data_IF_804069900334
#
_entry.id   IF_804069900334
#
_cell.length_a   1.000
_cell.length_b   1.000
_cell.length_c   1.000
_cell.angle_alpha   90.00
_cell.angle_beta   90.00
_cell.angle_gamma   90.00
#
_symmetry.space_group_name_H-M   'P 1'
#
loop_
_entity.id
_entity.type
_entity.pdbx_description
1 polymer ?
#
# COMPACT_ATOMS: atom_id res chain seq x y z
N UNK A 1 9.34 -18.65 16.01
CA UNK A 1 9.51 -18.69 14.65
C UNK A 1 9.43 -17.36 13.81
N UNK A 2 10.55 -17.29 13.53
CA UNK A 2 10.26 -15.86 12.51
C UNK A 2 9.91 -16.72 10.92
N UNK A 3 9.12 -15.57 10.47
CA UNK A 3 7.89 -15.74 9.25
C UNK A 3 9.17 -14.71 8.66
N UNK A 4 9.51 -15.73 7.08
CA UNK A 4 10.14 -14.57 5.86
C UNK A 4 9.34 -14.55 5.13
N UNK A 5 9.03 -13.53 4.61
CA UNK A 5 7.64 -13.19 3.47
C UNK A 5 8.62 -12.38 2.49
N UNK A 6 8.21 -13.32 1.18
CA UNK A 6 8.94 -13.20 -0.22
C UNK A 6 7.93 -12.51 -0.76
N UNK A 7 8.35 -11.16 -1.13
CA UNK A 7 6.71 -11.02 -1.93
C UNK A 7 7.82 -10.14 -3.48
N UNK A 8 7.23 -11.01 -4.53
CA UNK A 8 7.42 -10.31 -5.87
C UNK A 8 6.79 -9.03 -6.16
N UNK A 9 6.99 -8.32 -6.66
CA UNK A 9 6.49 -7.16 -7.03
C UNK A 9 6.87 -6.56 -8.39
N UNK A 10 5.76 -6.30 -9.35
CA UNK A 10 5.68 -5.51 -10.46
C UNK A 10 4.95 -4.23 -10.71
N UNK A 11 5.30 -3.47 -11.15
CA UNK A 11 4.51 -1.67 -11.64
C UNK A 11 4.37 -1.07 -10.14
N UNK A 12 3.45 -0.42 -10.23
CA UNK A 12 3.41 0.54 -9.09
C UNK A 12 2.09 0.46 -8.04
N UNK A 13 1.32 -0.90 -7.56
CA UNK A 13 1.21 -1.92 -6.97
C UNK A 13 2.14 -1.80 -5.91
N UNK A 14 2.00 -1.83 -4.75
CA UNK A 14 2.95 -2.24 -3.89
C UNK A 14 2.29 -2.07 -2.31
N UNK A 15 3.05 -2.10 -1.20
CA UNK A 15 3.13 -2.80 0.10
C UNK A 15 3.81 -1.97 1.08
N UNK A 16 3.10 -1.76 2.46
CA UNK A 16 4.19 -1.17 3.13
C UNK A 16 3.84 -2.41 4.88
N UNK A 17 5.12 -2.02 5.40
CA UNK A 17 5.06 -3.20 6.76
C UNK A 17 5.35 -1.63 7.74
N UNK A 18 4.04 -2.03 8.86
CA UNK A 18 4.30 -0.80 9.51
C UNK A 18 4.24 -1.76 10.97
N UNK A 19 5.05 -1.26 12.00
CA UNK A 19 5.61 -2.07 13.27
C UNK A 19 5.45 -0.77 14.19
N UNK A 20 4.37 -1.19 15.46
CA UNK A 20 4.52 0.06 16.25
C UNK A 20 4.95 1.16 16.26
N UNK A 21 4.06 2.18 15.37
CA UNK A 21 4.05 3.07 15.01
C UNK A 21 5.65 3.57 14.08
N UNK A 22 6.27 2.83 13.55
CA UNK A 22 6.74 2.86 12.34
C UNK A 22 6.65 2.49 11.14
N UNK A 23 7.15 3.28 10.00
CA UNK A 23 7.10 2.36 8.92
C UNK A 23 8.48 1.67 8.51
N UNK A 24 8.56 0.38 8.62
CA UNK A 24 10.08 -0.60 8.42
C UNK A 24 10.20 -0.73 6.81
N UNK A 25 9.60 -0.66 6.00
CA UNK A 25 9.04 -1.23 4.67
C UNK A 25 8.15 -0.45 3.54
N UNK A 26 8.64 0.65 2.62
CA UNK A 26 8.00 0.83 1.59
C UNK A 26 8.20 0.33 0.50
N UNK A 27 7.48 -0.35 -0.53
CA UNK A 27 7.66 -1.05 -2.00
C UNK A 27 8.17 0.34 -2.66
N UNK A 28 9.49 0.26 -3.94
CA UNK A 28 9.66 0.94 -4.45
C UNK A 28 8.52 0.45 -5.46
N UNK A 29 7.96 1.66 -6.55
CA UNK A 29 7.09 1.56 -7.77
C UNK A 29 7.88 0.79 -8.51
N UNK A 30 7.94 0.09 -9.70
CA UNK A 30 8.70 -0.02 -10.92
C UNK A 30 7.84 0.55 -12.06
N UNK A 31 9.04 1.24 -12.41
CA UNK A 31 8.48 2.61 -13.93
C UNK A 31 9.28 2.23 -14.78
N UNK A 32 9.04 2.80 -16.39
CA UNK A 32 9.78 3.00 -17.29
C UNK A 32 10.29 4.17 -17.30
N UNK A 33 9.36 5.19 -17.19
CA UNK A 33 9.28 6.58 -16.76
C UNK A 33 8.02 6.71 -15.78
N UNK A 34 7.90 8.51 -15.84
CA UNK A 34 6.97 8.91 -14.65
C UNK A 34 5.55 8.53 -15.22
N UNK A 35 4.29 8.08 -14.57
CA UNK A 35 3.60 7.22 -14.47
C UNK A 35 3.73 6.43 -15.52
N UNK A 36 4.53 5.40 -15.71
CA UNK A 36 4.47 4.44 -17.04
C UNK A 36 4.84 3.58 -16.11
N UNK A 37 4.04 2.83 -15.42
CA UNK A 37 4.32 1.50 -14.84
C UNK A 37 4.71 0.14 -15.58
N UNK A 38 5.70 -0.90 -15.21
CA UNK A 38 6.00 -2.16 -15.76
C UNK A 38 4.49 -3.20 -15.56
N UNK A 39 4.25 -3.54 -17.02
CA UNK A 39 2.60 -4.09 -17.03
C UNK A 39 3.20 -5.33 -17.72
N UNK A 40 2.36 -6.42 -17.03
CA UNK A 40 2.41 -7.56 -18.05
C UNK A 40 1.51 -7.47 -18.67
N UNK A 41 1.89 -7.62 -20.29
CA UNK A 41 1.12 -7.32 -21.21
C UNK A 41 1.52 -8.79 -22.34
N UNK A 42 0.38 -8.99 -23.01
CA UNK A 42 0.20 -9.68 -24.04
C UNK A 42 -0.20 -8.74 -25.32
N UNK A 43 1.26 -8.26 -26.21
CA UNK A 43 0.38 -7.44 -27.25
C UNK A 43 0.19 -8.32 -28.49
N UNK A 44 -0.74 -7.85 -29.03
CA UNK A 44 -1.43 -8.39 -30.25
C UNK A 44 -0.33 -8.57 -31.27
N UNK A 45 -0.51 -9.99 -31.79
CA UNK A 45 1.08 -9.77 -32.99
C UNK A 45 0.44 -8.81 -34.13
N UNK A 46 -0.84 -8.26 -34.83
CA UNK A 46 -0.75 -7.06 -35.53
C UNK A 46 -0.32 -5.95 -35.10
N UNK A 47 -0.79 -5.38 -33.52
CA UNK A 47 -0.22 -4.17 -32.34
C UNK A 47 1.26 -4.03 -32.60
N UNK A 48 1.85 -5.26 -32.61
CA UNK A 48 3.47 -5.56 -32.36
C UNK A 48 3.68 -5.35 -34.00
N UNK A 49 3.56 -5.92 -34.82
CA UNK A 49 3.87 -5.13 -36.45
C UNK A 49 3.87 -4.45 -36.43
N UNK A 50 2.68 -3.53 -36.46
CA UNK A 50 2.81 -2.14 -36.74
C UNK A 50 3.28 -1.54 -36.06
N UNK A 51 3.79 -1.54 -34.68
CA UNK A 51 4.77 -0.90 -33.93
C UNK A 51 6.22 -1.19 -34.60
N UNK A 52 6.58 -2.60 -34.88
CA UNK A 52 7.90 -2.17 -35.44
C UNK A 52 8.04 -1.76 -37.11
N UNK A 53 6.87 -1.43 -37.76
CA UNK A 53 6.64 -0.58 -38.79
C UNK A 53 7.23 0.40 -38.58
N UNK A 54 7.06 0.88 -37.57
CA UNK A 54 6.92 2.37 -36.81
C UNK A 54 8.03 2.67 -36.56
N UNK A 55 9.11 1.54 -36.08
CA UNK A 55 10.40 1.67 -35.85
C UNK A 55 10.26 1.91 -34.09
N UNK A 56 8.98 1.65 -33.55
CA UNK A 56 8.42 1.60 -31.82
C UNK A 56 8.31 0.16 -31.36
N UNK A 57 8.95 0.34 -30.02
CA UNK A 57 8.50 -1.24 -29.06
C UNK A 57 7.49 -0.68 -28.30
N UNK A 58 6.44 -1.54 -28.27
CA UNK A 58 5.69 -1.22 -27.18
C UNK A 58 6.24 -1.95 -26.07
N UNK A 59 5.57 -1.07 -24.96
CA UNK A 59 6.25 -1.44 -23.46
C UNK A 59 5.14 -2.98 -23.23
N UNK A 60 6.19 -3.94 -22.57
CA UNK A 60 5.59 -4.82 -22.12
C UNK A 60 6.76 -5.78 -21.01
N UNK A 61 6.65 -6.18 -19.82
CA UNK A 61 7.06 -6.55 -18.97
C UNK A 61 7.04 -8.21 -18.71
N UNK A 62 8.00 -8.66 -18.08
CA UNK A 62 8.05 -10.08 -17.97
C UNK A 62 8.13 -10.59 -16.73
N UNK A 63 7.59 -11.62 -15.98
CA UNK A 63 7.38 -12.28 -14.53
C UNK A 63 9.25 -11.90 -13.92
N UNK A 64 10.19 -12.44 -14.77
CA UNK A 64 11.50 -11.94 -14.50
C UNK A 64 12.11 -10.55 -14.28
N UNK A 65 10.74 -9.47 -14.57
CA UNK A 65 11.49 -8.29 -14.53
C UNK A 65 10.46 -8.02 -12.83
N UNK A 66 9.88 -8.46 -12.44
CA UNK A 66 9.47 -8.44 -10.87
C UNK A 66 10.42 -8.25 -9.78
N UNK A 67 10.49 -7.25 -8.74
CA UNK A 67 11.48 -7.14 -7.93
C UNK A 67 10.73 -8.30 -6.79
N UNK A 68 12.11 -8.88 -6.35
CA UNK A 68 11.69 -9.62 -5.21
C UNK A 68 12.33 -9.49 -4.27
N UNK A 69 11.84 -8.94 -3.26
CA UNK A 69 11.76 -8.95 -1.25
C UNK A 69 11.78 -9.91 -0.40
N UNK A 70 12.55 -9.73 0.45
CA UNK A 70 12.29 -10.82 1.69
C UNK A 70 12.26 -10.21 2.89
N UNK A 71 11.13 -9.71 3.69
CA UNK A 71 11.03 -9.13 5.08
C UNK A 71 10.67 -10.35 5.86
N UNK A 72 11.17 -9.78 7.70
CA UNK A 72 11.21 -10.02 8.47
C UNK A 72 9.63 -9.49 8.83
N UNK A 73 9.17 -10.49 9.51
CA UNK A 73 7.97 -9.99 10.53
C UNK A 73 8.04 -10.47 11.37
N UNK A 74 7.02 -9.90 12.20
CA UNK A 74 6.85 -9.88 13.46
C UNK A 74 5.43 -9.59 14.09
N UNK A 75 5.21 -10.21 15.36
CA UNK A 75 4.06 -10.37 16.40
C UNK A 75 3.17 -8.84 16.06
N UNK A 76 2.32 -8.11 15.48
CA UNK A 76 1.43 -7.21 16.31
C UNK A 76 1.94 -6.40 14.50
N UNK A 77 2.91 -7.16 13.46
CA UNK A 77 3.46 -5.90 12.51
C UNK A 77 2.01 -5.86 11.47
N UNK A 78 1.90 -4.93 10.45
CA UNK A 78 0.62 -4.66 9.68
C UNK A 78 0.88 -4.61 8.31
N UNK A 79 0.74 -5.14 7.75
CA UNK A 79 1.32 -5.33 6.48
C UNK A 79 0.31 -5.15 5.69
N UNK A 80 0.07 -3.76 4.70
CA UNK A 80 -0.62 -3.17 3.80
C UNK A 80 -0.24 -3.17 2.46
N UNK A 81 -1.12 -4.02 1.43
CA UNK A 81 -1.25 -4.44 -0.04
C UNK A 81 -1.92 -3.47 -0.65
N UNK A 82 -1.67 -2.28 -1.43
CA UNK A 82 -3.12 -1.47 -2.39
C UNK A 82 -2.21 -1.26 -3.80
N UNK A 83 -3.18 -0.62 -4.64
CA UNK A 83 -2.84 -0.29 -5.93
C UNK A 83 -2.34 1.46 -5.58
N UNK A 84 -2.06 2.27 -6.50
CA UNK A 84 -1.43 3.28 -6.98
C UNK A 84 -2.52 4.26 -6.60
N UNK A 85 -3.60 4.03 -6.72
CA UNK A 85 -4.79 5.15 -6.31
C UNK A 85 -4.77 5.29 -4.46
N UNK A 86 -3.80 4.56 -3.92
CA UNK A 86 -3.65 4.94 -2.42
C UNK A 86 -2.45 5.11 -2.24
N UNK A 87 -1.15 5.32 -2.96
CA UNK A 87 -0.31 5.71 -2.92
C UNK A 87 0.17 7.22 -3.61
N UNK A 88 -0.35 7.48 -4.59
CA UNK A 88 -0.81 8.62 -5.53
C UNK A 88 -1.12 9.97 -4.59
N UNK A 89 -2.11 9.55 -3.61
CA UNK A 89 -3.23 9.95 -2.79
C UNK A 89 -2.53 10.13 -1.13
N UNK A 90 -2.06 9.54 -0.59
CA UNK A 90 -1.88 8.90 0.81
C UNK A 90 -0.31 8.85 0.93
N UNK A 91 0.42 9.46 1.62
CA UNK A 91 1.65 8.96 1.72
C UNK A 91 2.05 7.87 2.82
N UNK A 92 3.11 7.42 2.84
CA UNK A 92 3.53 6.44 4.03
C UNK A 92 3.40 6.93 5.71
N UNK A 93 3.90 8.22 5.42
CA UNK A 93 3.21 9.16 6.94
C UNK A 93 1.70 9.51 7.54
N UNK A 94 0.84 9.37 6.37
CA UNK A 94 0.06 9.56 6.49
C UNK A 94 -1.11 8.11 6.77
N UNK A 95 -0.16 6.84 6.14
CA UNK A 95 -0.67 5.91 6.18
C UNK A 95 -0.86 5.66 7.79
N UNK A 96 0.70 5.53 8.08
CA UNK A 96 1.45 5.59 9.76
C UNK A 96 0.03 5.85 10.50
N UNK A 97 0.02 7.30 10.03
CA UNK A 97 -0.91 8.09 11.41
C UNK A 97 -2.69 6.84 11.33
N UNK A 98 -2.79 7.19 10.34
CA UNK A 98 -4.62 6.30 10.10
C UNK A 98 -3.96 4.65 10.72
N UNK A 99 -3.08 3.87 10.66
CA UNK A 99 -2.67 2.75 11.13
C UNK A 99 -2.67 2.77 12.68
N UNK A 100 -1.66 3.09 12.85
CA UNK A 100 -1.28 3.30 14.27
C UNK A 100 -3.04 4.13 14.85
N UNK A 101 -3.64 5.06 14.48
CA UNK A 101 -4.85 5.42 15.09
C UNK A 101 -5.82 4.22 15.66
N UNK A 102 -5.73 3.45 14.83
CA UNK A 102 -7.12 2.48 14.56
C UNK A 102 -6.33 1.49 15.89
N UNK A 103 -5.07 1.08 15.34
CA UNK A 103 -3.83 -0.01 15.61
C UNK A 103 -4.40 0.69 17.94
N UNK A 104 -3.91 1.62 18.08
CA UNK A 104 -4.19 2.44 19.88
C UNK A 104 -5.27 2.21 19.94
N UNK A 105 -6.55 2.81 18.88
CA UNK A 105 -8.00 2.81 19.47
C UNK A 105 -8.09 1.70 19.80
N UNK A 106 -8.23 0.53 19.19
CA UNK A 106 -8.81 -1.21 19.52
C UNK A 106 -7.97 -1.75 20.37
N UNK A 107 -6.79 -0.65 21.26
CA UNK A 107 -5.85 -1.37 22.04
C UNK A 107 -5.38 -2.66 21.81
N UNK A 108 -4.81 -2.85 20.05
CA UNK A 108 -3.91 -3.85 19.70
C UNK A 108 -2.13 -3.52 19.51
N UNK A 109 -2.00 -2.11 20.26
CA UNK A 109 -1.10 -1.57 20.19
C UNK A 109 -1.10 -0.99 21.35
N UNK A 110 -0.41 -1.01 22.41
CA UNK A 110 -0.86 -0.25 23.80
C UNK A 110 0.90 0.02 24.38
N UNK A 111 0.45 2.02 25.48
CA UNK A 111 1.82 1.61 25.97
C UNK A 111 2.66 0.60 26.61
N UNK A 112 3.67 0.48 26.79
CA UNK A 112 4.12 -0.83 27.10
C UNK A 112 5.42 0.06 28.03
N UNK A 113 6.30 -0.57 29.18
CA UNK A 113 6.95 0.09 29.99
C UNK A 113 8.49 0.53 28.90
N UNK A 114 8.93 0.12 27.96
CA UNK A 114 9.89 0.45 26.73
C UNK A 114 9.49 1.31 25.58
N UNK A 115 7.84 2.11 25.31
CA UNK A 115 7.50 2.32 24.35
C UNK A 115 6.22 1.48 24.28
N UNK A 116 5.68 1.52 22.91
CA UNK A 116 4.69 1.11 22.11
C UNK A 116 4.75 -0.79 22.39
N UNK A 117 4.44 -1.27 22.58
CA UNK A 117 4.12 -2.89 22.81
C UNK A 117 2.67 -3.47 22.06
N UNK A 118 2.60 -4.98 21.51
CA UNK A 118 2.14 -5.16 20.93
C UNK A 118 0.79 -6.05 21.99
N UNK A 119 -0.14 -5.87 21.93
CA UNK A 119 -1.31 -6.16 23.25
C UNK A 119 -1.35 -7.78 22.77
N UNK A 120 -1.56 -8.55 24.11
CA UNK A 120 -1.68 -10.03 24.15
C UNK A 120 -3.23 -10.19 23.34
N UNK A 121 -4.37 -9.15 23.22
CA UNK A 121 -5.20 -9.16 23.15
C UNK A 121 -5.42 -9.67 21.52
N UNK A 122 -4.68 -9.08 20.57
CA UNK A 122 -4.47 -8.80 19.07
C UNK A 122 -5.13 -10.26 18.48
N UNK A 123 -4.74 -10.73 18.27
CA UNK A 123 -5.19 -12.83 18.26
C UNK A 123 -6.60 -12.38 18.15
N UNK A 124 -7.50 -11.82 19.44
CA UNK A 124 -8.77 -11.79 19.28
C UNK A 124 -9.45 -10.90 18.31
N UNK A 125 -8.97 -9.58 18.42
CA UNK A 125 -9.05 -8.38 17.47
C UNK A 125 -9.16 -8.63 15.91
N UNK A 126 -8.23 -9.79 15.93
CA UNK A 126 -8.15 -9.84 14.26
C UNK A 126 -9.07 -11.40 13.96
N UNK A 127 -9.54 -11.43 14.78
CA UNK A 127 -11.02 -12.80 14.49
C UNK A 127 -11.89 -12.14 14.20
N UNK A 128 -13.06 -13.07 13.45
CA UNK A 128 -14.16 -12.44 13.06
C UNK A 128 -15.01 -12.34 14.47
N UNK A 129 -16.19 -11.33 14.82
CA UNK A 129 -16.22 -10.29 15.70
C UNK A 129 -15.48 -10.18 17.09
N UNK A 130 -14.28 -9.84 16.15
CA UNK A 130 -13.05 -9.75 17.21
C UNK A 130 -13.10 -8.47 18.11
N UNK A 131 -13.78 -7.05 16.92
CA UNK A 131 -14.41 -5.99 17.76
C UNK A 131 -16.24 -5.56 16.81
N UNK A 132 -16.63 -4.74 17.27
CA UNK A 132 -18.27 -4.28 17.18
C UNK A 132 -17.90 -4.45 15.37
N UNK A 133 -19.60 -4.63 15.16
CA UNK A 133 -20.08 -4.62 13.91
C UNK A 133 -19.42 -3.45 13.12
N UNK A 134 -20.12 -1.88 13.56
CA UNK A 134 -20.22 -0.88 13.55
C UNK A 134 -18.79 -0.48 12.49
N UNK A 135 -17.31 -0.97 13.09
CA UNK A 135 -16.59 -1.19 12.33
C UNK A 135 -15.61 -2.40 11.67
N UNK A 136 -16.70 -2.77 11.37
CA UNK A 136 -16.39 -4.15 10.38
C UNK A 136 -16.15 -5.35 10.51
N UNK A 137 -16.54 -6.04 11.99
CA UNK A 137 -15.98 -7.15 13.10
C UNK A 137 -14.59 -7.61 12.81
N UNK A 138 -13.63 -7.04 12.35
CA UNK A 138 -11.89 -7.67 12.83
C UNK A 138 -11.83 -6.29 12.30
N UNK A 139 -9.86 -6.32 13.35
CA UNK A 139 -9.11 -4.91 12.92
C UNK A 139 -8.77 -4.71 11.33
N UNK A 140 -8.32 -6.13 10.87
CA UNK A 140 -8.05 -5.59 9.53
C UNK A 140 -8.82 -5.12 8.60
N UNK A 141 -9.83 -5.77 8.97
CA UNK A 141 -11.43 -5.20 7.54
C UNK A 141 -11.44 -3.48 8.37
N UNK A 142 -11.34 -3.19 9.48
CA UNK A 142 -11.63 -1.89 9.81
C UNK A 142 -10.31 -0.40 9.59
N UNK A 143 -9.20 -1.83 9.50
CA UNK A 143 -8.41 -1.00 8.83
C UNK A 143 -8.24 -0.65 7.34
N UNK A 144 -8.86 -1.31 6.35
CA UNK A 144 -8.94 -1.46 5.15
C UNK A 144 -9.83 -0.69 4.43
N UNK A 145 -11.00 -0.53 5.55
CA UNK A 145 -12.21 0.28 5.15
C UNK A 145 -11.81 1.76 5.23
N UNK A 146 -11.14 2.07 6.29
CA UNK A 146 -10.38 3.69 7.10
C UNK A 146 -9.43 3.87 5.76
N UNK A 147 -8.57 2.99 5.34
CA UNK A 147 -7.60 3.29 4.82
C UNK A 147 -8.16 4.11 3.08
N UNK A 148 -9.00 2.82 2.91
CA UNK A 148 -9.88 3.32 1.47
C UNK A 148 -10.24 4.51 1.44
N UNK A 149 -11.31 5.29 2.31
CA UNK A 149 -11.93 6.27 2.67
C UNK A 149 -10.93 6.86 2.92
N UNK A 150 -9.96 7.04 3.75
CA UNK A 150 -9.40 8.32 3.50
C UNK A 150 -8.86 8.61 2.05
N UNK A 151 -8.55 7.59 1.38
CA UNK A 151 -7.69 7.81 -0.06
C UNK A 151 -8.39 8.12 -1.01
N UNK A 152 -9.73 7.53 -0.86
CA UNK A 152 -10.88 8.79 -1.92
C UNK A 152 -11.09 9.60 -1.00
N UNK A 153 -11.09 10.11 -0.30
CA UNK A 153 -11.35 11.53 0.11
C UNK A 153 -10.22 12.47 -0.10
N UNK A 154 -9.20 11.82 -0.08
CA UNK A 154 -7.66 12.28 -0.81
C UNK A 154 -7.90 12.65 -2.02
N UNK A 155 -7.94 11.21 -2.99
CA UNK A 155 -8.16 11.50 -4.30
C UNK A 155 -9.41 12.68 -4.78
N UNK A 156 -10.11 12.97 -4.26
CA UNK A 156 -11.15 14.22 -4.72
C UNK A 156 -11.24 15.73 -4.22
N UNK A 157 -9.82 15.17 -3.41
CA UNK A 157 -9.18 16.78 -2.55
C UNK A 157 -8.31 18.23 -3.81
N UNK A 158 -9.34 18.96 -4.29
CA UNK A 158 -8.33 19.50 -5.03
C UNK A 158 -7.73 20.64 -4.40
N UNK A 159 -7.51 20.67 -2.95
CA UNK A 159 -6.86 22.09 -2.43
C UNK A 159 -5.68 21.80 -1.87
N UNK A 160 -5.42 20.26 -1.33
CA UNK A 160 -4.18 19.45 -1.20
C UNK A 160 -3.59 18.22 -1.71
N UNK A 161 -2.20 18.94 -2.19
CA UNK A 161 -1.11 18.20 -3.17
C UNK A 161 -1.10 17.02 -2.31
N UNK A 162 -1.64 15.55 -2.95
CA UNK A 162 -1.19 14.13 -2.64
C UNK A 162 0.30 14.24 -3.03
N UNK A 163 0.51 13.11 -2.75
CA UNK A 163 1.99 12.39 -3.16
C UNK A 163 2.15 12.55 -4.98
N UNK A 164 1.04 12.36 -5.35
CA UNK A 164 1.42 12.42 -7.11
C UNK A 164 1.78 13.27 -7.94
N UNK A 165 0.43 14.71 -7.06
CA UNK A 165 0.58 15.99 -7.85
C UNK A 165 1.81 16.75 -7.11
N UNK A 166 2.67 16.11 -6.22
CA UNK A 166 4.33 16.96 -5.42
C UNK A 166 5.15 16.32 -6.92
N UNK A 167 4.84 14.67 -7.03
CA UNK A 167 5.79 14.43 -8.20
C UNK A 167 5.06 14.91 -9.79
N UNK A 168 4.12 15.43 -10.07
CA UNK A 168 3.98 16.17 -10.93
C UNK A 168 4.63 17.53 -11.56
N UNK A 169 4.50 17.90 -9.83
CA UNK A 169 5.29 19.29 -9.90
C UNK A 169 6.93 19.55 -10.26
N UNK A 170 7.48 17.98 -9.81
CA UNK A 170 8.77 17.93 -9.51
C UNK A 170 9.71 17.76 -11.22
N UNK A 171 8.53 16.47 -11.82
CA UNK A 171 8.95 16.28 -13.18
C UNK A 171 8.67 17.07 -14.41
N UNK A 172 7.66 18.00 -14.24
CA UNK A 172 6.70 18.93 -14.93
C UNK A 172 6.12 20.20 -14.40
N UNK A 173 7.49 21.02 -14.21
CA UNK A 173 7.29 22.29 -13.15
C UNK A 173 6.46 23.49 -13.84
N UNK A 174 6.50 23.07 -15.07
CA UNK A 174 5.03 23.89 -15.52
C UNK A 174 4.10 24.10 -15.67
N UNK A 175 3.59 22.40 -15.52
CA UNK A 175 2.59 22.22 -15.04
C UNK A 175 1.49 22.40 -14.36
N UNK A 176 0.38 23.11 -13.73
CA UNK A 176 -0.35 23.52 -12.80
C UNK A 176 -1.25 22.12 -12.65
N UNK A 177 -0.41 20.79 -11.91
CA UNK A 177 -1.40 19.87 -11.57
C UNK A 177 -0.95 20.26 -10.04
N UNK A 178 -2.67 20.64 -9.13
CA UNK A 178 -2.82 20.36 -7.81
C UNK A 178 -4.18 19.30 -7.63
N UNK A 179 -3.76 19.00 -5.83
CA UNK A 179 -4.66 18.15 -5.50
C UNK A 179 -4.42 17.10 -5.43
N UNK A 180 -5.62 15.90 -5.30
CA UNK A 180 -5.84 14.68 -5.32
C UNK A 180 -5.83 13.69 -7.09
N UNK A 181 -5.48 12.18 -7.01
CA UNK A 181 -5.84 12.09 -8.18
C UNK A 181 -6.53 10.67 -7.99
N UNK A 182 -8.23 11.09 -8.83
CA UNK A 182 -8.92 10.16 -9.12
C UNK A 182 -8.73 8.98 -9.62
N UNK A 183 -8.39 8.03 -9.29
CA UNK A 183 -7.92 6.35 -9.75
C UNK A 183 -9.13 5.23 -8.68
N UNK A 184 -8.02 3.98 -9.17
CA UNK A 184 -8.99 2.59 -8.53
C UNK A 184 -8.31 2.39 -7.65
N UNK A 185 -9.26 2.58 -6.40
CA UNK A 185 -8.63 1.95 -4.84
C UNK A 185 -8.71 0.81 -4.69
N UNK A 186 -7.79 -0.56 -4.12
CA UNK A 186 -7.60 -2.03 -3.67
C UNK A 186 -6.81 -1.77 -2.45
N UNK A 187 -6.98 -2.28 -1.25
CA UNK A 187 -6.50 -2.47 -0.19
C UNK A 187 -6.87 -3.47 0.35
N UNK A 188 -5.78 -4.34 1.03
CA UNK A 188 -5.64 -5.46 1.45
C UNK A 188 -4.65 -5.47 2.88
N UNK A 189 -5.51 -5.76 3.49
CA UNK A 189 -4.15 -5.40 5.16
C UNK A 189 -4.18 -7.22 5.69
N UNK A 190 -2.95 -7.72 5.72
CA UNK A 190 -2.71 -8.22 6.79
C UNK A 190 -2.04 -7.88 8.30
N UNK A 191 -2.66 -8.75 9.33
CA UNK A 191 -1.63 -8.40 10.96
C UNK A 191 -1.24 -9.86 11.13
N UNK A 192 0.05 -9.67 11.91
CA UNK A 192 0.91 -11.01 11.76
C UNK A 192 0.66 -11.42 13.02
N UNK A 193 0.24 -12.27 13.36
CA UNK A 193 0.07 -13.01 14.62
C UNK A 193 0.54 -14.13 14.56
N UNK A 194 1.33 -14.39 16.18
CA UNK A 194 1.62 -15.35 16.59
C UNK A 194 0.48 -16.54 16.71
N UNK A 195 0.93 -17.86 16.50
CA UNK A 195 0.09 -19.14 17.02
C UNK A 195 0.52 -18.72 18.48
N UNK A 196 -0.82 -19.35 18.95
CA UNK A 196 -0.82 -19.61 20.48
C UNK A 196 -0.40 -21.42 20.21
N UNK A 197 0.70 -21.44 20.21
CA UNK A 197 1.15 -22.57 20.90
C UNK A 197 0.72 -23.60 22.02
#
# INVERSE_FOLDING_TARGET
>A
MQADDTSPSLGDSGFVQLRLNAVHHFSNPQTHAFNTPYQLSIIPPKILARARALGSQPLSDYPKDASVSGHQLRHGDVLLFATDGVWDNLSSLDLLKIVSRHMTGFQAWEAGEKGLAVSENIHALTQKGGIPKKYEDSLQAALAVAITGEAKLASLNTKADGPFAKEVQKYYPHEEFHGGKVDDICVVVAIVVKDKS
#
